data_IF_413501327109
#
_entry.id   IF_413501327109
#
_cell.length_a   1.000
_cell.length_b   1.000
_cell.length_c   1.000
_cell.angle_alpha   90.00
_cell.angle_beta   90.00
_cell.angle_gamma   90.00
#
_symmetry.space_group_name_H-M   'P 1'
#
loop_
_entity.id
_entity.type
_entity.pdbx_description
1 polymer ?
#
# COMPACT_ATOMS: atom_id res chain seq x y z
N UNK A 1 2.20 -12.49 -4.49
CA UNK A 1 2.08 -11.34 -5.13
C UNK A 1 3.05 -10.29 -4.49
N UNK A 2 3.09 -9.64 -3.49
CA UNK A 2 4.13 -8.12 -2.98
C UNK A 2 5.42 -8.96 -3.22
N UNK A 3 6.35 -9.94 -3.75
CA UNK A 3 7.49 -10.33 -4.01
C UNK A 3 7.51 -10.00 -5.75
N UNK A 4 6.32 -10.10 -6.55
CA UNK A 4 6.48 -10.10 -7.58
C UNK A 4 6.94 -8.90 -7.62
N UNK A 5 5.58 -7.82 -7.40
CA UNK A 5 5.58 -6.53 -7.54
C UNK A 5 7.03 -5.56 -6.99
N UNK A 6 7.32 -6.29 -6.25
CA UNK A 6 8.96 -6.12 -5.33
C UNK A 6 9.88 -6.30 -6.07
N UNK A 7 9.59 -6.78 -7.03
CA UNK A 7 11.30 -7.05 -8.05
C UNK A 7 10.74 -6.01 -9.11
N UNK A 8 10.07 -4.88 -9.14
CA UNK A 8 10.30 -4.25 -10.05
C UNK A 8 9.67 -2.61 -9.56
N UNK A 9 9.67 -2.67 -8.25
CA UNK A 9 9.93 -1.10 -7.44
C UNK A 9 10.93 -0.35 -7.75
N UNK A 10 10.17 1.11 -7.92
CA UNK A 10 11.42 2.01 -8.30
C UNK A 10 11.74 2.75 -6.82
N UNK A 11 13.05 2.55 -6.29
CA UNK A 11 13.82 3.23 -5.06
C UNK A 11 13.93 4.54 -5.34
N UNK A 12 13.85 5.49 -4.54
CA UNK A 12 14.76 6.68 -4.59
C UNK A 12 15.61 7.09 -4.96
N UNK A 13 15.89 7.68 -5.88
CA UNK A 13 17.13 8.10 -6.52
C UNK A 13 17.36 7.48 -7.65
N UNK A 14 16.59 6.30 -8.25
CA UNK A 14 17.11 5.49 -9.31
C UNK A 14 16.75 5.88 -10.65
N UNK A 15 15.20 6.23 -10.71
CA UNK A 15 14.68 6.63 -11.51
C UNK A 15 14.49 8.56 -11.50
N UNK A 16 15.20 9.66 -12.45
CA UNK A 16 15.17 10.35 -12.84
C UNK A 16 14.57 11.43 -13.86
N UNK A 17 13.20 12.02 -13.54
CA UNK A 17 12.52 12.66 -14.41
C UNK A 17 12.41 14.03 -15.07
N UNK A 18 12.90 14.76 -13.93
CA UNK A 18 13.57 15.75 -14.45
C UNK A 18 14.65 16.04 -13.32
N UNK A 19 15.62 17.29 -13.52
CA UNK A 19 16.83 17.68 -12.14
C UNK A 19 16.38 17.95 -11.09
N UNK A 20 16.65 16.82 -10.37
CA UNK A 20 16.25 16.71 -8.77
C UNK A 20 14.92 16.00 -8.32
N UNK A 21 14.25 15.55 -9.42
CA UNK A 21 12.88 14.69 -8.90
C UNK A 21 12.91 13.46 -9.47
N UNK A 22 12.72 12.49 -8.48
CA UNK A 22 12.40 10.85 -8.92
C UNK A 22 11.45 10.43 -8.93
N UNK A 23 10.90 9.69 -9.92
CA UNK A 23 9.57 8.87 -9.61
C UNK A 23 10.22 7.53 -8.83
N UNK A 24 8.98 7.18 -8.12
CA UNK A 24 9.22 5.88 -6.99
C UNK A 24 8.20 5.21 -6.67
N UNK A 25 8.26 4.47 -6.39
CA UNK A 25 7.24 3.24 -5.78
C UNK A 25 6.33 3.79 -4.23
N UNK A 26 4.72 4.91 -5.09
CA UNK A 26 4.66 4.85 -3.61
C UNK A 26 3.81 3.70 -2.40
N UNK A 27 3.14 3.32 -3.52
CA UNK A 27 2.69 2.38 -2.74
C UNK A 27 2.21 0.67 -3.69
N UNK A 28 2.13 0.13 -3.06
CA UNK A 28 1.89 -1.36 -3.69
C UNK A 28 0.91 -2.21 -3.09
N UNK A 29 0.01 -2.63 -3.81
CA UNK A 29 -1.68 -2.97 -3.73
C UNK A 29 -1.37 -4.46 -4.61
N UNK A 30 -2.11 -5.22 -3.53
CA UNK A 30 -2.94 -6.28 -4.11
C UNK A 30 -4.58 -6.36 -3.68
N UNK A 31 -5.38 -7.34 -4.51
CA UNK A 31 -6.36 -7.37 -4.29
C UNK A 31 -7.28 -8.48 -3.94
N UNK A 32 -7.69 -9.01 -3.31
CA UNK A 32 -8.23 -10.62 -3.11
C UNK A 32 -9.62 -10.80 -3.23
N UNK A 33 -10.20 -9.98 -4.47
CA UNK A 33 -11.30 -10.31 -4.74
C UNK A 33 -12.57 -11.03 -4.53
N UNK A 34 -12.27 -12.78 -4.52
CA UNK A 34 -12.89 -13.70 -3.91
C UNK A 34 -13.40 -13.04 -1.84
N UNK A 35 -12.50 -12.53 -1.45
CA UNK A 35 -13.17 -12.09 -0.22
C UNK A 35 -13.19 -10.71 0.02
N UNK A 36 -13.05 -9.84 -0.62
CA UNK A 36 -13.37 -8.36 -0.47
C UNK A 36 -12.22 -7.64 0.26
N UNK A 37 -10.83 -8.17 0.10
CA UNK A 37 -9.59 -7.48 0.84
C UNK A 37 -8.73 -7.05 0.19
N UNK A 38 -8.80 -5.38 0.43
CA UNK A 38 -7.44 -4.91 -0.41
C UNK A 38 -6.29 -4.74 0.74
N UNK A 39 -5.34 -4.88 0.25
CA UNK A 39 -3.70 -5.41 1.31
C UNK A 39 -3.12 -4.44 0.18
N UNK A 40 -2.04 -3.61 1.20
CA UNK A 40 -1.06 -2.41 0.28
C UNK A 40 -0.39 -2.32 1.45
N UNK A 41 0.99 -2.09 0.92
CA UNK A 41 2.12 -1.19 1.78
C UNK A 41 2.55 -0.12 1.16
N UNK A 42 3.49 0.70 1.72
CA UNK A 42 3.71 2.25 1.25
C UNK A 42 4.83 2.17 1.01
N UNK A 43 5.79 3.40 0.42
CA UNK A 43 7.25 3.40 0.60
C UNK A 43 8.08 3.08 1.71
N UNK A 44 7.19 3.99 2.44
CA UNK A 44 7.77 3.96 3.95
C UNK A 44 7.44 3.20 5.22
N UNK A 45 6.65 1.92 4.59
CA UNK A 45 5.75 1.45 5.51
C UNK A 45 5.68 -0.24 4.42
N UNK A 46 6.65 -0.96 5.29
CA UNK A 46 6.84 -2.29 4.41
C UNK A 46 5.47 -3.20 5.07
N UNK A 47 5.25 -3.26 6.04
CA UNK A 47 4.34 -3.96 6.78
C UNK A 47 2.95 -3.78 5.97
N UNK A 48 2.46 -5.50 5.74
CA UNK A 48 1.19 -5.23 4.84
C UNK A 48 -0.28 -5.07 5.57
N UNK A 49 -0.54 -4.13 4.91
CA UNK A 49 -1.82 -3.34 5.67
C UNK A 49 -3.34 -4.11 4.94
N UNK A 50 -4.41 -4.08 5.41
CA UNK A 50 -5.33 -4.61 5.28
C UNK A 50 -6.69 -3.81 5.12
N UNK A 51 -7.38 -3.48 4.28
CA UNK A 51 -8.71 -2.88 3.96
C UNK A 51 -9.61 -4.21 3.55
N UNK A 52 -10.72 -4.81 4.75
CA UNK A 52 -11.70 -5.77 4.74
C UNK A 52 -13.02 -5.04 4.06
N UNK A 53 -13.35 -4.78 2.93
CA UNK A 53 -14.70 -4.08 2.17
C UNK A 53 -16.09 -4.39 3.04
N UNK A 54 -16.09 -6.17 3.88
CA UNK A 54 -17.17 -6.40 4.36
C UNK A 54 -17.24 -5.92 5.68
N UNK A 55 -16.27 -5.40 6.16
CA UNK A 55 -16.35 -4.33 7.19
C UNK A 55 -16.74 -3.26 7.43
N UNK A 56 -17.16 -2.86 6.24
CA UNK A 56 -17.94 -1.65 5.67
C UNK A 56 -19.59 -1.90 5.55
N UNK A 57 -19.99 -0.92 4.83
CA UNK A 57 -21.84 -0.77 4.97
C UNK A 57 -21.74 -0.57 3.53
N UNK A 58 -21.91 -1.87 2.58
CA UNK A 58 -21.89 -2.14 1.32
C UNK A 58 -23.67 -1.29 0.75
N UNK A 59 -24.22 -1.05 1.27
CA UNK A 59 -25.72 -0.09 1.01
C UNK A 59 -25.40 1.58 1.30
N UNK A 60 -24.50 1.73 2.33
CA UNK A 60 -24.17 2.84 2.71
C UNK A 60 -24.59 4.35 1.63
N UNK A 61 -25.12 5.16 2.03
CA UNK A 61 -24.77 6.43 0.71
C UNK A 61 -23.92 7.74 1.06
N UNK A 62 -22.93 7.59 1.77
CA UNK A 62 -21.42 7.91 1.92
C UNK A 62 -20.45 6.90 1.90
N UNK A 63 -18.96 7.53 1.51
CA UNK A 63 -17.98 6.82 1.09
C UNK A 63 -17.02 6.71 2.16
N UNK A 64 -17.02 5.12 2.39
CA UNK A 64 -16.39 4.98 3.51
C UNK A 64 -14.39 5.50 3.02
N UNK A 65 -13.76 5.83 3.74
CA UNK A 65 -12.39 6.47 3.54
C UNK A 65 -11.54 6.33 4.53
N UNK A 66 -10.06 5.68 4.52
CA UNK A 66 -9.51 5.11 5.35
C UNK A 66 -8.02 5.76 4.68
N UNK A 67 -7.03 6.43 5.91
CA UNK A 67 -5.77 6.99 5.88
C UNK A 67 -4.82 6.30 6.01
N UNK A 68 -4.13 5.91 4.49
CA UNK A 68 -3.29 5.10 4.36
C UNK A 68 -1.81 5.04 5.78
N UNK A 69 -1.56 3.51 6.00
CA UNK A 69 -0.51 3.99 7.64
C UNK A 69 1.21 3.89 6.16
N UNK A 70 1.28 5.33 6.21
CA UNK A 70 2.75 5.66 5.68
C UNK A 70 3.85 5.50 6.84
N UNK A 71 3.82 4.85 7.64
CA UNK A 71 5.19 5.13 8.53
C UNK A 71 5.17 3.20 9.20
N UNK A 72 6.37 3.41 9.07
CA UNK A 72 6.95 1.74 9.26
C UNK A 72 6.10 1.80 10.65
N UNK A 73 5.69 0.49 10.66
CA UNK A 73 5.14 -1.02 11.83
C UNK A 73 6.28 -1.58 12.06
N UNK A 74 6.78 -1.29 13.32
CA UNK A 74 7.96 -1.96 14.16
C UNK A 74 7.57 -3.10 15.09
N UNK A 75 7.41 -4.12 14.84
CA UNK A 75 7.16 -5.08 15.50
C UNK A 75 8.27 -4.76 16.89
N UNK A 76 8.48 -4.80 18.06
CA UNK A 76 9.42 -5.00 18.91
C UNK A 76 9.21 -5.98 19.80
N UNK A 77 10.47 -7.04 19.59
CA UNK A 77 10.24 -8.48 20.98
C UNK A 77 10.88 -7.90 22.26
N UNK A 78 10.25 -8.20 22.93
CA UNK A 78 11.10 -8.41 24.38
C UNK A 78 11.10 -10.11 24.83
#
# INVERSE_FOLDING_TARGET
FFHILGSVDQQRGCCEVADGKYEITLYTSCCNAAKGIYYYTTYDNHQISAVDMHKTDLDGRELARFTPVTTEQIHFMM
#
